data_IF_384794811214
#
_entry.id   IF_384794811214
#
_cell.length_a   1.000
_cell.length_b   1.000
_cell.length_c   1.000
_cell.angle_alpha   90.00
_cell.angle_beta   90.00
_cell.angle_gamma   90.00
#
_symmetry.space_group_name_H-M   'P 1'
#
loop_
_entity.id
_entity.type
_entity.pdbx_description
1 polymer ?
#
# COMPACT_ATOMS: atom_id res chain seq x y z
N UNK A 1 -6.01 2.96 11.85
CA UNK A 1 -7.03 2.16 11.62
C UNK A 1 -7.98 2.06 12.54
N UNK A 2 -8.27 2.60 13.03
CA UNK A 2 -9.44 2.81 13.82
C UNK A 2 -10.79 3.63 13.26
N UNK A 3 -10.29 4.37 12.41
CA UNK A 3 -11.67 5.16 11.57
C UNK A 3 -12.49 3.92 10.49
N UNK A 4 -12.01 3.40 9.47
CA UNK A 4 -12.47 2.18 9.13
C UNK A 4 -12.28 1.04 9.08
N UNK A 5 -11.25 1.05 8.81
CA UNK A 5 -10.57 -0.73 9.01
C UNK A 5 -11.19 -1.16 9.88
N UNK A 6 -10.90 -0.94 11.36
CA UNK A 6 -11.64 -1.46 12.67
C UNK A 6 -13.15 -1.65 13.21
N UNK A 7 -13.70 -0.34 12.24
CA UNK A 7 -15.09 -0.21 12.29
C UNK A 7 -15.72 -1.40 10.90
N UNK A 8 -14.75 -1.74 10.22
CA UNK A 8 -15.46 -1.86 9.31
C UNK A 8 -15.62 -4.10 9.73
N UNK A 9 -14.56 -4.25 10.43
CA UNK A 9 -13.89 -5.78 11.00
C UNK A 9 -15.03 -5.76 11.90
N UNK A 10 -15.64 -5.04 12.90
CA UNK A 10 -16.41 -5.16 13.71
C UNK A 10 -18.15 -5.31 13.12
N UNK A 11 -18.43 -3.95 12.00
CA UNK A 11 -19.66 -4.07 11.67
C UNK A 11 -19.86 -5.58 10.84
N UNK A 12 -18.82 -6.34 10.25
CA UNK A 12 -18.48 -7.38 9.73
C UNK A 12 -19.20 -8.67 10.23
N UNK A 13 -18.11 -8.29 11.51
CA UNK A 13 -18.23 -9.56 12.34
C UNK A 13 -20.10 -9.61 13.14
N UNK A 14 -20.42 -8.03 13.57
CA UNK A 14 -21.86 -8.28 13.61
C UNK A 14 -23.07 -9.04 12.82
N UNK A 15 -22.35 -8.68 11.57
CA UNK A 15 -23.55 -9.28 10.46
C UNK A 15 -23.01 -10.96 10.14
N UNK A 16 -22.58 -11.39 10.91
CA UNK A 16 -22.26 -12.89 10.75
C UNK A 16 -21.13 -13.36 9.72
N UNK A 17 -20.24 -12.13 9.47
CA UNK A 17 -19.52 -12.43 8.56
C UNK A 17 -18.35 -13.08 9.33
N UNK A 18 -17.15 -14.05 8.82
CA UNK A 18 -16.19 -14.78 9.34
C UNK A 18 -14.66 -14.02 9.03
N UNK A 19 -14.13 -13.82 9.72
CA UNK A 19 -12.61 -12.71 9.27
C UNK A 19 -11.38 -13.68 9.55
N UNK A 20 -10.97 -13.87 8.78
CA UNK A 20 -10.27 -14.67 9.22
C UNK A 20 -7.95 -13.95 9.32
N UNK A 21 -7.57 -13.70 9.97
CA UNK A 21 -6.29 -12.88 9.73
C UNK A 21 -5.37 -14.12 9.83
N UNK A 22 -4.15 -13.60 9.17
CA UNK A 22 -2.78 -14.35 9.56
C UNK A 22 -3.09 -15.55 8.51
N UNK A 23 -3.76 -14.99 7.68
CA UNK A 23 -3.89 -16.64 6.26
C UNK A 23 -3.81 -16.20 5.20
N UNK A 24 -2.72 -16.72 4.20
CA UNK A 24 -2.79 -16.26 3.14
C UNK A 24 -3.66 -17.07 2.43
N UNK A 25 -4.35 -16.26 1.26
CA UNK A 25 -4.59 -17.24 0.22
C UNK A 25 -3.41 -17.97 -0.43
N UNK A 26 -3.56 -19.01 -0.56
CA UNK A 26 -2.50 -20.26 -1.41
C UNK A 26 -3.06 -20.35 -3.00
N UNK A 27 -4.36 -20.70 -3.21
CA UNK A 27 -5.23 -20.96 -4.07
C UNK A 27 -6.38 -20.74 -4.50
N UNK A 28 -6.67 -20.29 -5.64
CA UNK A 28 -8.39 -19.69 -5.86
C UNK A 28 -8.20 -21.06 -7.59
N UNK A 29 -9.32 -21.42 -7.14
CA UNK A 29 -9.60 -22.17 -8.52
C UNK A 29 -11.54 -21.97 -8.93
N UNK A 30 -11.71 -23.23 -10.33
CA UNK A 30 -13.22 -22.90 -10.66
C UNK A 30 -13.94 -23.92 -10.02
N UNK A 31 -14.47 -23.53 -9.19
CA UNK A 31 -15.90 -24.64 -9.21
C UNK A 31 -16.03 -25.72 -10.11
N UNK A 32 -16.03 -27.05 -9.31
CA UNK A 32 -16.13 -28.06 -10.93
C UNK A 32 -17.36 -28.59 -11.61
N UNK A 33 -18.04 -27.68 -10.97
CA UNK A 33 -19.73 -27.40 -11.52
C UNK A 33 -19.78 -25.98 -12.85
N UNK A 34 -19.06 -25.30 -12.97
CA UNK A 34 -18.89 -24.31 -13.38
C UNK A 34 -19.34 -22.94 -12.84
N UNK A 35 -20.28 -22.98 -11.44
CA UNK A 35 -20.62 -22.10 -10.76
C UNK A 35 -19.96 -22.16 -9.33
N UNK A 36 -19.25 -20.76 -9.58
CA UNK A 36 -18.98 -20.50 -8.22
C UNK A 36 -17.06 -20.61 -8.52
N UNK A 37 -16.26 -20.68 -7.04
CA UNK A 37 -14.92 -20.48 -6.84
C UNK A 37 -14.41 -21.25 -5.79
N UNK A 38 -12.97 -21.77 -5.91
CA UNK A 38 -13.42 -22.32 -4.70
C UNK A 38 -11.69 -21.44 -3.99
N UNK A 39 -11.48 -21.24 -2.84
CA UNK A 39 -10.11 -20.25 -2.37
C UNK A 39 -9.85 -21.59 -0.86
N UNK A 40 -8.06 -21.99 -1.58
CA UNK A 40 -8.00 -22.63 -0.58
C UNK A 40 -8.71 -24.37 -0.49
N UNK A 41 -9.50 -24.50 -1.31
CA UNK A 41 -10.76 -25.93 -1.57
C UNK A 41 -11.57 -25.39 -0.75
N UNK A 42 -12.38 -24.38 0.14
CA UNK A 42 -13.58 -24.26 0.44
C UNK A 42 -14.35 -23.25 -1.17
N UNK A 43 -15.80 -23.40 -1.03
CA UNK A 43 -16.47 -23.25 -2.32
C UNK A 43 -16.97 -21.84 -1.91
N UNK A 44 -17.04 -21.22 -2.65
CA UNK A 44 -18.05 -19.65 -2.54
C UNK A 44 -18.01 -19.75 -3.92
N UNK A 45 -19.58 -18.31 -3.92
CA UNK A 45 -20.36 -18.31 -4.61
C UNK A 45 -19.44 -17.35 -5.98
N UNK A 46 -18.90 -16.43 -5.22
CA UNK A 46 -18.36 -15.15 -6.00
C UNK A 46 -16.88 -14.66 -5.32
N UNK A 47 -15.63 -13.78 -5.46
CA UNK A 47 -14.72 -13.94 -4.73
C UNK A 47 -14.18 -12.50 -5.40
N UNK A 48 -13.43 -11.66 -4.10
CA UNK A 48 -13.31 -10.27 -4.60
C UNK A 48 -11.64 -10.37 -4.28
N UNK A 49 -10.76 -9.96 -5.43
CA UNK A 49 -9.37 -9.75 -5.01
C UNK A 49 -9.18 -8.64 -4.54
N UNK A 50 -9.13 -7.99 -3.62
CA UNK A 50 -8.90 -6.66 -2.67
C UNK A 50 -6.96 -6.93 -2.32
N UNK A 51 -6.06 -7.70 -3.09
CA UNK A 51 -4.76 -7.60 -2.69
C UNK A 51 -4.24 -7.24 -4.11
N UNK A 52 -3.09 -6.57 -3.64
CA UNK A 52 -1.68 -6.76 -4.63
C UNK A 52 -2.16 -7.23 -5.76
N UNK A 53 -1.79 -6.48 -6.73
CA UNK A 53 -2.02 -6.68 -8.18
C UNK A 53 -1.39 -8.05 -8.61
N UNK A 54 0.17 -7.93 -8.24
CA UNK A 54 0.91 -9.27 -8.35
C UNK A 54 0.59 -10.42 -7.66
N UNK A 55 0.03 -10.23 -6.49
CA UNK A 55 -0.62 -11.52 -5.96
C UNK A 55 -1.85 -11.97 -6.45
N UNK A 56 -2.70 -10.82 -6.54
CA UNK A 56 -4.08 -10.91 -7.66
C UNK A 56 -3.73 -11.61 -8.76
N UNK A 57 -3.12 -11.33 -9.46
CA UNK A 57 -2.39 -11.94 -10.76
C UNK A 57 -1.67 -13.78 -10.59
N UNK A 58 -0.98 -13.79 -9.54
CA UNK A 58 -0.54 -15.11 -9.15
C UNK A 58 -1.93 -15.87 -9.24
N UNK A 59 -3.03 -15.79 -8.55
CA UNK A 59 -4.05 -16.31 -7.64
C UNK A 59 -4.73 -16.80 -9.57
N UNK A 60 -4.89 -15.41 -10.25
CA UNK A 60 -5.77 -15.99 -11.01
C UNK A 60 -4.90 -16.66 -12.40
N UNK A 61 -3.38 -16.16 -12.49
CA UNK A 61 -2.96 -17.66 -13.37
C UNK A 61 -3.29 -18.44 -13.26
N UNK A 62 -3.03 -19.20 -11.54
CA UNK A 62 -3.55 -20.33 -11.33
C UNK A 62 -4.41 -21.06 -11.53
N UNK A 63 -5.43 -20.28 -11.20
CA UNK A 63 -6.75 -20.35 -12.04
C UNK A 63 -6.86 -20.69 -13.28
N UNK A 64 -6.40 -20.26 -14.00
CA UNK A 64 -6.58 -20.59 -14.96
C UNK A 64 -6.15 -22.09 -15.91
N UNK A 65 -5.38 -22.88 -14.88
CA UNK A 65 -5.17 -24.21 -15.54
C UNK A 65 -6.13 -25.54 -15.15
N UNK A 66 -6.56 -24.33 -14.10
CA UNK A 66 -8.00 -25.43 -13.85
C UNK A 66 -9.28 -24.74 -14.17
N UNK A 67 -9.71 -23.74 -14.70
CA UNK A 67 -10.72 -23.04 -15.43
C UNK A 67 -11.34 -23.73 -16.43
N UNK A 68 -12.66 -23.50 -17.20
CA UNK A 68 -13.36 -23.92 -17.70
C UNK A 68 -12.74 -23.23 -19.20
N UNK A 69 -12.39 -24.53 -20.01
CA UNK A 69 -11.69 -23.59 -21.19
C UNK A 69 -12.05 -22.01 -21.66
N UNK A 70 -13.21 -21.81 -21.73
CA UNK A 70 -14.01 -20.58 -22.01
C UNK A 70 -13.50 -19.43 -21.21
N UNK A 71 -13.19 -19.49 -20.51
CA UNK A 71 -12.28 -18.49 -19.16
C UNK A 71 -10.64 -18.23 -19.53
N UNK A 72 -10.18 -19.71 -19.58
CA UNK A 72 -8.87 -19.81 -19.74
C UNK A 72 -8.00 -18.12 -19.91
N UNK A 73 -8.36 -17.70 -21.47
CA UNK A 73 -7.81 -16.82 -21.76
C UNK A 73 -8.18 -15.59 -21.61
N UNK A 74 -9.23 -15.21 -21.03
CA UNK A 74 -9.24 -14.24 -20.64
C UNK A 74 -8.75 -13.84 -19.17
N UNK A 75 -9.13 -15.38 -17.98
CA UNK A 75 -7.79 -14.69 -17.05
C UNK A 75 -6.77 -14.70 -17.52
N UNK A 76 -5.69 -14.99 -18.55
CA UNK A 76 -4.48 -15.46 -18.50
C UNK A 76 -4.51 -13.99 -18.99
N UNK A 77 -4.93 -13.74 -19.98
CA UNK A 77 -5.03 -12.09 -20.30
C UNK A 77 -4.98 -10.99 -19.20
N UNK A 78 -5.78 -10.94 -18.43
CA UNK A 78 -6.18 -10.42 -17.40
C UNK A 78 -4.79 -10.25 -16.34
N UNK A 79 -4.08 -11.74 -16.00
CA UNK A 79 -3.42 -12.23 -15.00
C UNK A 79 -2.26 -11.10 -15.84
N UNK A 80 -1.71 -11.35 -16.92
CA UNK A 80 -0.74 -10.39 -17.90
C UNK A 80 -0.81 -9.10 -17.63
N UNK A 81 -1.98 -8.48 -17.84
CA UNK A 81 -2.33 -7.22 -17.64
C UNK A 81 -2.26 -6.58 -16.88
N UNK A 82 -2.18 -7.20 -15.35
CA UNK A 82 -1.92 -7.23 -13.65
C UNK A 82 -1.04 -7.26 -13.60
N UNK A 83 0.42 -8.16 -13.93
CA UNK A 83 1.63 -8.01 -13.96
C UNK A 83 2.58 -7.08 -14.78
N UNK A 84 2.00 -6.71 -15.57
CA UNK A 84 2.43 -5.36 -16.63
C UNK A 84 2.41 -3.82 -15.93
N UNK A 85 1.69 -4.22 -14.53
CA UNK A 85 1.59 -2.90 -13.53
C UNK A 85 2.78 -2.57 -12.87
N UNK A 86 3.32 -1.52 -13.52
CA UNK A 86 4.93 -0.59 -13.10
C UNK A 86 4.09 0.04 -11.46
N UNK A 87 5.03 0.23 -10.94
CA UNK A 87 5.03 0.50 -9.37
C UNK A 87 6.31 1.65 -8.90
N UNK A 88 5.50 2.93 -8.46
CA UNK A 88 6.34 3.98 -7.53
C UNK A 88 6.09 3.34 -6.02
N UNK A 89 7.50 3.61 -5.57
CA UNK A 89 7.99 3.97 -4.48
C UNK A 89 7.50 4.87 -3.67
N UNK A 90 7.13 4.83 -2.47
CA UNK A 90 7.10 5.67 -1.44
C UNK A 90 7.77 5.39 -0.04
N UNK A 91 8.74 6.29 0.19
CA UNK A 91 9.73 6.30 1.35
C UNK A 91 9.38 7.68 2.21
N UNK A 92 9.26 6.77 3.16
CA UNK A 92 8.95 7.42 5.07
C UNK A 92 10.08 7.64 5.61
N UNK A 93 10.73 9.02 6.17
CA UNK A 93 11.43 8.85 6.69
C UNK A 93 11.24 9.34 8.47
N UNK A 94 11.61 8.88 9.33
CA UNK A 94 11.24 8.67 10.60
C UNK A 94 12.53 10.09 11.16
N UNK A 95 11.87 10.81 11.68
CA UNK A 95 12.77 11.88 12.35
C UNK A 95 12.44 12.07 13.80
N UNK A 96 13.56 11.57 15.11
CA UNK A 96 13.40 12.45 16.17
C UNK A 96 13.74 14.11 16.18
N UNK A 97 13.18 14.98 16.76
CA UNK A 97 13.29 16.16 16.90
C UNK A 97 13.26 16.77 18.47
N UNK A 98 13.58 17.31 19.19
CA UNK A 98 13.48 18.22 20.20
C UNK A 98 11.95 18.84 19.53
N UNK A 99 11.22 18.53 21.09
CA UNK A 99 9.84 19.25 20.88
C UNK A 99 9.85 20.53 21.14
N UNK A 100 9.23 21.35 20.99
CA UNK A 100 9.34 22.98 21.22
C UNK A 100 7.88 22.70 22.70
N UNK A 101 7.64 24.15 22.86
CA UNK A 101 6.67 24.47 23.94
C UNK A 101 5.53 23.82 23.64
N UNK A 102 4.83 23.54 24.53
CA UNK A 102 3.93 22.73 24.29
C UNK A 102 3.97 21.10 23.48
N UNK A 103 4.88 20.51 23.12
CA UNK A 103 5.64 19.10 22.84
C UNK A 103 4.79 19.18 21.38
N UNK A 104 5.10 20.32 20.76
CA UNK A 104 4.73 20.69 19.17
C UNK A 104 5.90 20.44 18.82
N UNK A 105 6.66 20.06 17.73
CA UNK A 105 7.61 20.19 16.57
C UNK A 105 7.47 21.07 15.47
N UNK A 106 6.25 21.17 14.84
CA UNK A 106 5.64 21.44 13.75
C UNK A 106 4.83 22.65 13.93
N UNK A 107 4.28 23.63 13.32
CA UNK A 107 2.91 24.44 13.76
C UNK A 107 1.58 23.99 13.64
N UNK A 108 2.11 22.66 12.70
CA UNK A 108 0.77 22.00 11.89
C UNK A 108 0.91 20.39 12.19
N UNK A 109 -0.05 20.15 12.40
CA UNK A 109 0.21 18.58 12.28
C UNK A 109 0.67 18.12 10.80
N UNK A 110 0.54 18.91 9.74
CA UNK A 110 1.04 18.30 8.94
C UNK A 110 1.62 19.59 7.93
N UNK A 111 2.95 19.91 7.04
CA UNK A 111 3.36 20.49 5.97
C UNK A 111 3.75 19.97 5.14
N UNK A 112 3.01 21.02 3.88
CA UNK A 112 3.57 20.47 2.30
C UNK A 112 5.09 21.08 2.56
N UNK A 113 6.32 20.50 2.02
CA UNK A 113 7.92 21.26 1.82
C UNK A 113 7.98 20.71 0.20
N UNK A 114 8.96 22.00 0.13
CA UNK A 114 9.55 22.13 -1.33
C UNK A 114 10.50 20.81 -1.65
N UNK A 115 10.04 20.10 -2.80
CA UNK A 115 10.87 18.78 -2.75
C UNK A 115 11.59 19.65 -3.94
N UNK A 116 12.54 18.73 -4.21
CA UNK A 116 13.48 18.44 -5.47
C UNK A 116 14.10 17.33 -5.24
N UNK A 117 15.32 16.84 -6.10
CA UNK A 117 16.15 15.98 -6.52
C UNK A 117 16.99 16.02 -5.18
N UNK A 118 17.64 16.94 -4.14
CA UNK A 118 18.28 16.51 -3.40
C UNK A 118 17.31 16.42 -2.30
N UNK A 119 16.03 17.05 -2.35
CA UNK A 119 15.26 17.27 -1.33
C UNK A 119 14.05 16.84 -1.58
N UNK A 120 13.82 15.45 -1.77
CA UNK A 120 12.91 14.19 -2.05
C UNK A 120 11.90 14.69 -0.99
N UNK A 121 11.58 14.84 -0.09
CA UNK A 121 10.25 14.50 0.56
C UNK A 121 9.34 15.96 0.57
N UNK A 122 8.06 15.41 0.16
CA UNK A 122 7.02 16.72 0.28
C UNK A 122 6.33 17.12 1.25
N UNK A 123 6.10 15.83 2.29
CA UNK A 123 5.31 16.50 3.56
C UNK A 123 6.21 16.11 4.37
N UNK A 124 5.36 16.59 5.31
CA UNK A 124 6.33 15.98 6.95
C UNK A 124 4.60 16.07 8.11
N UNK A 125 4.96 14.92 8.66
CA UNK A 125 3.86 14.83 9.89
C UNK A 125 4.19 15.14 11.16
N UNK A 126 4.08 15.93 12.38
CA UNK A 126 4.30 15.88 13.85
C UNK A 126 3.61 14.57 13.86
N UNK A 127 4.07 13.10 14.15
CA UNK A 127 3.58 12.60 14.90
C UNK A 127 2.63 12.82 16.67
N UNK A 128 3.63 13.87 16.98
CA UNK A 128 2.74 13.82 18.10
C UNK A 128 1.46 14.45 18.40
N UNK A 129 1.45 15.54 17.74
CA UNK A 129 -0.01 16.45 17.53
C UNK A 129 -1.11 15.41 16.55
N UNK A 130 -0.82 14.08 16.33
CA UNK A 130 -1.44 12.95 15.69
C UNK A 130 -1.42 12.10 16.81
N UNK A 131 -1.51 12.15 18.10
CA UNK A 131 -1.51 11.29 18.90
C UNK A 131 -0.64 10.26 19.29
N UNK A 132 0.35 10.25 18.41
CA UNK A 132 1.67 9.69 18.25
C UNK A 132 3.05 10.04 19.76
N UNK A 133 3.92 9.48 19.21
CA UNK A 133 5.08 10.19 19.85
C UNK A 133 6.06 11.55 19.96
N UNK A 134 6.26 12.21 20.92
CA UNK A 134 6.23 13.71 20.63
C UNK A 134 7.41 13.65 19.98
N UNK A 135 7.78 14.76 19.71
CA UNK A 135 8.89 15.00 18.76
C UNK A 135 9.34 14.25 17.36
N UNK A 136 8.62 13.09 17.16
CA UNK A 136 8.92 12.10 15.82
C UNK A 136 7.86 13.01 14.83
N UNK A 137 8.66 13.01 13.99
CA UNK A 137 7.94 13.42 12.61
C UNK A 137 8.25 12.58 11.36
N UNK A 138 7.39 12.46 10.76
CA UNK A 138 7.09 11.33 9.25
C UNK A 138 7.54 12.11 8.43
N UNK A 139 8.74 12.08 7.37
CA UNK A 139 8.73 12.71 6.30
C UNK A 139 8.44 11.93 5.39
N UNK A 140 7.54 12.26 3.94
CA UNK A 140 7.32 11.22 2.91
C UNK A 140 7.51 11.74 1.78
N UNK A 141 8.56 10.88 1.14
CA UNK A 141 8.63 10.79 -0.50
C UNK A 141 8.07 9.73 -1.12
N UNK A 142 7.53 10.92 -1.93
CA UNK A 142 6.71 9.64 -3.03
C UNK A 142 7.35 9.75 -4.69
N UNK A 143 6.83 8.92 -5.30
CA UNK A 143 7.60 8.04 -6.44
C UNK A 143 9.36 8.48 -5.93
N UNK A 144 10.01 7.64 -4.99
CA UNK A 144 11.26 8.06 -4.43
C UNK A 144 12.27 7.04 -5.06
N UNK A 145 13.11 7.83 -5.19
CA UNK A 145 14.60 6.27 -6.26
C UNK A 145 15.35 6.28 -5.13
N UNK A 146 16.49 5.88 -5.64
CA UNK A 146 17.59 5.42 -4.44
C UNK A 146 18.03 4.91 -3.67
N UNK A 147 18.47 4.79 -2.95
CA UNK A 147 19.36 3.86 -2.02
C UNK A 147 18.39 4.71 -0.44
N UNK A 148 18.30 4.02 -0.02
CA UNK A 148 17.49 4.12 1.83
C UNK A 148 18.30 5.18 2.66
N UNK A 149 19.30 4.79 2.70
CA UNK A 149 20.61 5.96 3.45
C UNK A 149 20.90 7.22 2.83
N UNK A 150 20.91 7.19 1.50
CA UNK A 150 20.67 8.19 0.92
C UNK A 150 19.57 9.01 1.00
N UNK A 151 18.10 8.54 0.42
CA UNK A 151 16.69 9.03 1.16
C UNK A 151 16.94 9.70 2.26
N UNK A 152 17.88 8.82 3.75
CA UNK A 152 17.52 9.56 4.47
C UNK A 152 18.46 10.73 4.62
N UNK A 153 19.46 10.50 4.68
CA UNK A 153 20.51 11.66 4.81
C UNK A 153 20.06 13.33 3.83
N UNK A 154 19.28 12.98 2.64
CA UNK A 154 18.64 13.86 2.28
C UNK A 154 17.28 14.89 2.71
N UNK A 155 16.86 13.68 3.25
CA UNK A 155 15.25 14.65 4.12
C UNK A 155 15.86 15.23 5.16
N UNK A 156 17.57 14.52 5.94
CA UNK A 156 17.56 15.07 7.28
C UNK A 156 18.30 16.82 6.83
N UNK A 157 19.27 16.73 5.62
CA UNK A 157 19.54 18.08 4.85
C UNK A 157 18.35 18.81 5.14
N UNK A 158 17.06 18.47 4.27
CA UNK A 158 15.65 19.36 4.07
C UNK A 158 15.43 19.71 5.27
N UNK A 159 14.98 18.84 6.51
CA UNK A 159 14.23 18.82 7.55
C UNK A 159 15.54 20.16 8.29
N UNK A 160 16.27 20.29 8.39
CA UNK A 160 17.56 21.36 8.86
C UNK A 160 17.10 22.79 7.76
N UNK A 161 17.27 22.32 6.38
CA UNK A 161 17.14 24.14 5.84
C UNK A 161 15.64 24.31 5.67
N UNK A 162 14.77 23.49 5.60
CA UNK A 162 13.55 23.98 5.41
C UNK A 162 12.70 24.43 6.59
N UNK A 163 12.85 23.58 7.61
CA UNK A 163 12.42 23.60 8.76
C UNK A 163 13.49 23.99 10.30
N UNK A 164 14.60 24.31 10.13
CA UNK A 164 15.10 24.46 11.11
C UNK A 164 15.74 23.33 12.21
N UNK A 165 15.89 22.29 11.67
CA UNK A 165 15.28 20.84 12.99
C UNK A 165 16.96 20.81 12.93
N UNK A 166 17.92 21.38 13.59
CA UNK A 166 19.53 21.08 13.28
C UNK A 166 20.05 19.66 14.10
N UNK A 167 18.90 19.36 15.16
CA UNK A 167 19.22 18.14 16.28
C UNK A 167 18.46 17.00 15.87
N UNK A 168 17.84 16.91 14.37
CA UNK A 168 16.95 16.04 13.92
C UNK A 168 17.45 14.70 13.70
N UNK A 169 17.50 13.99 14.73
CA UNK A 169 18.31 12.03 14.24
C UNK A 169 17.37 11.10 13.48
N UNK A 170 17.79 10.91 12.99
CA UNK A 170 16.94 9.29 12.28
C UNK A 170 16.32 8.32 13.01
N UNK A 171 15.18 7.92 13.21
CA UNK A 171 14.92 6.82 13.99
C UNK A 171 15.16 5.79 13.04
N UNK A 172 14.34 5.37 11.96
CA UNK A 172 13.81 4.68 11.18
C UNK A 172 13.18 5.28 9.29
N UNK A 173 13.57 4.18 8.57
CA UNK A 173 13.34 4.41 7.25
C UNK A 173 12.32 3.62 6.43
N UNK A 174 11.36 3.58 6.30
CA UNK A 174 10.66 2.91 5.66
C UNK A 174 10.57 3.04 3.78
N UNK A 175 10.55 1.77 3.44
CA UNK A 175 10.66 2.12 1.84
C UNK A 175 9.46 1.30 1.19
N UNK A 176 8.31 1.30 0.98
CA UNK A 176 7.23 0.40 0.08
C UNK A 176 7.08 1.00 -0.93
N UNK A 177 8.02 -0.39 -2.09
CA UNK A 177 8.54 -0.59 -3.22
C UNK A 177 7.32 -0.61 -4.32
N UNK A 178 5.83 -0.71 -3.44
CA UNK A 178 4.95 -0.93 -4.55
C UNK A 178 4.28 0.00 -4.09
N UNK A 179 4.44 1.20 -3.48
CA UNK A 179 3.21 1.63 -2.82
C UNK A 179 2.17 2.03 -3.23
N UNK A 180 2.29 2.35 -5.05
CA UNK A 180 1.34 3.31 -5.71
C UNK A 180 1.38 2.24 -7.04
N UNK A 181 0.74 2.11 -7.92
CA UNK A 181 1.10 2.30 -9.74
C UNK A 181 1.25 3.50 -10.28
N UNK A 182 2.16 2.75 -11.14
CA UNK A 182 3.02 4.22 -12.01
C UNK A 182 1.73 4.27 -13.05
N UNK A 183 1.66 5.79 -12.53
CA UNK A 183 0.39 6.70 -13.23
C UNK A 183 0.93 7.38 -14.76
N UNK A 184 1.33 6.09 -15.69
CA UNK A 184 2.10 6.66 -16.91
C UNK A 184 0.87 7.20 -18.05
N UNK A 185 1.16 7.47 -19.24
CA UNK A 185 -0.16 7.81 -20.00
C UNK A 185 -0.48 6.94 -21.03
N UNK A 186 -1.90 6.24 -21.29
CA UNK A 186 -1.94 5.43 -22.09
C UNK A 186 -1.64 3.83 -21.31
N UNK A 187 -1.57 3.99 -20.18
CA UNK A 187 -1.63 2.92 -18.95
C UNK A 187 -3.49 1.94 -19.07
N UNK A 188 -2.97 1.01 -19.18
CA UNK A 188 -4.37 -0.02 -19.50
C UNK A 188 -4.16 -0.73 -18.11
N UNK A 189 -5.23 -0.86 -17.34
CA UNK A 189 -5.51 -0.96 -15.97
C UNK A 189 -6.43 -2.39 -16.34
N UNK A 190 -6.06 -3.65 -15.62
CA UNK A 190 -7.09 -5.02 -15.40
C UNK A 190 -8.85 -4.60 -15.27
N UNK A 191 -9.49 -5.48 -15.81
CA UNK A 191 -10.59 -4.70 -15.62
C UNK A 191 -11.09 -5.30 -14.09
N UNK A 192 -12.40 -4.84 -13.94
CA UNK A 192 -12.48 -5.05 -12.28
C UNK A 192 -13.89 -6.66 -12.08
N UNK A 193 -14.02 -7.20 -13.52
CA UNK A 193 -14.20 -8.71 -13.43
C UNK A 193 -13.98 -9.40 -14.93
N UNK A 194 -13.36 -10.24 -14.56
CA UNK A 194 -12.51 -11.06 -15.81
C UNK A 194 -13.45 -12.61 -15.89
N UNK A 195 -14.10 -12.91 -14.70
CA UNK A 195 -15.07 -13.90 -15.31
C UNK A 195 -16.21 -13.96 -14.01
N UNK A 196 -17.28 -14.77 -13.89
CA UNK A 196 -18.49 -15.17 -13.60
C UNK A 196 -18.07 -15.05 -12.26
N UNK A 197 -18.69 -13.91 -11.45
CA UNK A 197 -18.32 -14.09 -9.88
C UNK A 197 -17.25 -13.88 -9.71
N UNK A 198 -15.41 -13.35 -10.75
CA UNK A 198 -14.74 -13.01 -9.91
C UNK A 198 -14.40 -11.24 -10.56
#
# INVERSE_FOLDING_TARGET
GQVFPQAALEWLQAHGALVRLGQRVQSLGAAPQGSGWLVDGVPFDAVLLATPSTEAARLVSQCAHTAPYTWTVALCDWAASAQALRFEAITTVYLQAVPGAGGRTLPLPMLALRSSPQAPAQFVFDRGMLGGPSGLLAFVASASQGEREHITQQVLAQARTQLGLVQAEPVQTVVEKRATFACTPGLQRPTAQVAPGL
#
